data_IF_912202688377
#
_entry.id   IF_912202688377
#
_cell.length_a   1.000
_cell.length_b   1.000
_cell.length_c   1.000
_cell.angle_alpha   90.00
_cell.angle_beta   90.00
_cell.angle_gamma   90.00
#
_symmetry.space_group_name_H-M   'P 1'
#
loop_
_entity.id
_entity.type
_entity.pdbx_description
1 polymer ?
#
# COMPACT_ATOMS: atom_id res chain seq x y z
N UNK A 1 15.69 -43.24 -25.62
CA UNK A 1 16.00 -42.01 -24.37
C UNK A 1 15.07 -41.18 -24.06
N UNK A 2 14.27 -41.90 -22.71
CA UNK A 2 12.65 -41.61 -21.90
C UNK A 2 13.46 -39.85 -21.12
N UNK A 3 12.38 -38.73 -21.55
CA UNK A 3 12.78 -38.07 -20.37
C UNK A 3 11.85 -37.67 -19.41
N UNK A 4 12.15 -37.57 -18.62
CA UNK A 4 12.05 -37.60 -17.22
C UNK A 4 11.09 -36.33 -16.86
N UNK A 5 9.89 -36.12 -17.11
CA UNK A 5 9.00 -34.90 -16.40
C UNK A 5 9.54 -34.95 -14.92
N UNK A 6 10.50 -34.20 -14.45
CA UNK A 6 10.47 -33.60 -12.57
C UNK A 6 9.21 -32.94 -12.35
N UNK A 7 8.22 -33.33 -11.54
CA UNK A 7 7.10 -32.94 -11.63
C UNK A 7 6.82 -32.34 -10.16
N UNK A 8 7.47 -31.08 -9.72
CA UNK A 8 7.28 -29.75 -8.79
C UNK A 8 6.49 -30.16 -8.41
N UNK A 9 6.30 -30.78 -6.85
CA UNK A 9 5.36 -31.11 -5.61
C UNK A 9 5.11 -29.88 -5.02
N UNK A 10 4.64 -28.85 -5.25
CA UNK A 10 4.93 -27.67 -4.26
C UNK A 10 3.84 -28.40 -3.07
N UNK A 11 4.66 -28.36 -1.42
CA UNK A 11 4.56 -28.87 -0.73
C UNK A 11 3.54 -27.83 0.36
N UNK A 12 2.09 -28.19 0.17
CA UNK A 12 1.21 -27.12 0.42
C UNK A 12 1.16 -27.12 2.12
N UNK A 13 1.91 -26.29 2.82
CA UNK A 13 2.38 -26.40 4.51
C UNK A 13 0.89 -26.06 4.78
N UNK A 14 0.27 -27.27 5.64
CA UNK A 14 -0.79 -26.59 6.67
C UNK A 14 -0.71 -25.64 7.23
N UNK A 15 -1.05 -24.23 7.07
CA UNK A 15 -1.22 -23.17 8.13
C UNK A 15 -1.31 -23.14 9.45
N UNK A 16 -0.52 -23.19 10.35
CA UNK A 16 -0.43 -22.90 11.89
C UNK A 16 -1.40 -21.87 12.20
N UNK A 17 -2.09 -22.49 13.35
CA UNK A 17 -3.36 -21.71 14.17
C UNK A 17 -2.30 -20.56 14.54
N UNK A 18 -2.14 -19.41 13.36
CA UNK A 18 -1.23 -18.35 13.96
C UNK A 18 -2.02 -17.21 14.17
N UNK A 19 -3.66 -16.84 14.65
CA UNK A 19 -4.49 -16.03 14.88
C UNK A 19 -4.93 -15.99 15.89
N UNK A 20 -4.70 -16.71 17.24
CA UNK A 20 -5.12 -16.53 18.27
C UNK A 20 -4.99 -15.83 19.34
N UNK A 21 -4.34 -14.29 18.70
CA UNK A 21 -3.70 -13.34 19.54
C UNK A 21 -4.16 -11.80 18.95
N UNK A 22 -4.45 -12.31 17.70
CA UNK A 22 -4.76 -10.83 17.09
C UNK A 22 -6.22 -10.53 17.35
N UNK A 23 -6.20 -9.10 17.11
CA UNK A 23 -7.80 -8.32 17.34
C UNK A 23 -8.73 -8.60 16.37
N UNK A 24 -9.89 -9.00 16.59
CA UNK A 24 -11.33 -9.53 15.43
C UNK A 24 -10.88 -9.08 14.58
N UNK A 25 -11.04 -7.53 14.47
CA UNK A 25 -11.27 -6.67 12.93
C UNK A 25 -10.02 -6.91 12.32
N UNK A 26 -8.69 -6.82 12.48
CA UNK A 26 -7.44 -7.53 11.88
C UNK A 26 -7.54 -9.13 11.14
N UNK A 27 -8.46 -9.83 11.94
CA UNK A 27 -8.08 -10.87 11.22
C UNK A 27 -9.32 -10.92 10.41
N UNK A 28 -10.19 -10.48 10.30
CA UNK A 28 -11.13 -10.78 9.33
C UNK A 28 -10.42 -9.61 7.93
N UNK A 29 -10.15 -9.26 8.16
CA UNK A 29 -9.08 -7.93 7.25
C UNK A 29 -8.40 -9.40 6.70
N UNK A 30 -7.25 -9.59 7.58
CA UNK A 30 -6.53 -10.80 6.89
C UNK A 30 -7.23 -12.12 5.90
N UNK A 31 -8.15 -12.26 6.42
CA UNK A 31 -9.11 -13.19 5.73
C UNK A 31 -9.57 -12.45 4.36
N UNK A 32 -9.70 -11.42 4.31
CA UNK A 32 -10.72 -10.78 3.46
C UNK A 32 -9.58 -10.54 2.05
N UNK A 33 -8.68 -10.00 2.81
CA UNK A 33 -7.49 -10.27 1.83
C UNK A 33 -6.87 -10.90 1.17
N UNK A 34 -6.51 -12.27 1.51
CA UNK A 34 -6.25 -13.13 0.98
C UNK A 34 -7.09 -13.90 0.36
N UNK A 35 -9.03 -14.12 0.50
CA UNK A 35 -10.00 -14.03 -0.54
C UNK A 35 -9.74 -13.31 -1.63
N UNK A 36 -9.23 -12.59 -1.59
CA UNK A 36 -9.40 -11.15 -2.48
C UNK A 36 -7.95 -11.45 -4.04
N UNK A 37 -7.40 -11.74 -2.76
CA UNK A 37 -5.68 -12.06 -3.59
C UNK A 37 -5.92 -13.19 -4.41
N UNK A 38 -6.45 -14.40 -3.73
CA UNK A 38 -6.85 -15.63 -4.73
C UNK A 38 -7.71 -15.20 -5.90
N UNK A 39 -8.65 -14.70 -6.16
CA UNK A 39 -9.10 -14.00 -7.05
C UNK A 39 -7.99 -13.61 -8.39
N UNK A 40 -7.65 -12.06 -7.64
CA UNK A 40 -6.85 -11.58 -8.60
C UNK A 40 -5.43 -13.20 -8.76
N UNK A 41 -4.72 -13.58 -8.59
CA UNK A 41 -4.17 -14.65 -8.94
C UNK A 41 -4.27 -15.27 -9.75
N UNK A 42 -5.91 -16.12 -9.70
CA UNK A 42 -6.13 -17.27 -10.67
C UNK A 42 -6.85 -16.16 -11.78
N UNK A 43 -6.55 -14.94 -12.21
CA UNK A 43 -7.41 -14.32 -13.14
C UNK A 43 -5.55 -13.93 -13.77
N UNK A 44 -4.88 -14.28 -13.44
CA UNK A 44 -3.37 -13.97 -14.18
C UNK A 44 -3.29 -14.75 -14.73
N UNK A 45 -4.08 -16.08 -15.50
CA UNK A 45 -3.96 -16.60 -16.24
C UNK A 45 -4.67 -16.53 -18.02
N UNK A 46 -5.31 -15.56 -17.50
CA UNK A 46 -6.28 -15.19 -18.51
C UNK A 46 -5.83 -13.14 -18.75
N UNK A 47 -4.89 -12.69 -18.73
CA UNK A 47 -4.39 -11.53 -18.85
C UNK A 47 -5.34 -10.82 -20.12
N UNK A 48 -5.15 -11.69 -21.27
CA UNK A 48 -5.37 -11.22 -22.62
C UNK A 48 -6.89 -11.12 -22.72
N UNK A 49 -7.61 -11.74 -22.04
CA UNK A 49 -9.09 -11.38 -22.09
C UNK A 49 -10.03 -10.64 -21.08
N UNK A 50 -9.42 -10.15 -20.28
CA UNK A 50 -9.82 -8.88 -19.82
C UNK A 50 -10.37 -8.08 -19.62
N UNK A 51 -11.43 -7.75 -19.28
CA UNK A 51 -11.72 -6.53 -19.22
C UNK A 51 -11.62 -5.03 -18.61
N UNK A 52 -10.57 -4.26 -19.53
CA UNK A 52 -10.03 -2.84 -18.90
C UNK A 52 -10.61 -2.06 -19.67
N UNK A 53 -11.30 -1.32 -18.28
CA UNK A 53 -11.69 0.11 -18.37
C UNK A 53 -10.98 1.43 -18.36
N UNK A 54 -11.21 2.34 -18.47
CA UNK A 54 -9.83 3.61 -18.10
C UNK A 54 -11.07 4.57 -17.34
N UNK A 55 -10.81 4.66 -16.20
CA UNK A 55 -10.85 6.07 -15.25
C UNK A 55 -10.96 7.38 -15.50
N UNK A 56 -9.52 7.45 -16.27
CA UNK A 56 -9.14 8.66 -16.68
C UNK A 56 -7.22 8.51 -17.68
N UNK A 57 -7.23 9.51 -17.71
CA UNK A 57 -5.78 9.07 -18.19
C UNK A 57 -4.48 8.22 -17.33
N UNK A 58 -4.07 7.24 -17.96
CA UNK A 58 -3.02 6.12 -16.92
C UNK A 58 -3.95 5.72 -15.87
N UNK A 59 -5.12 6.12 -16.20
CA UNK A 59 -5.89 5.03 -14.54
C UNK A 59 -6.98 4.09 -15.13
N UNK A 60 -6.53 2.87 -14.74
CA UNK A 60 -7.19 1.68 -15.31
C UNK A 60 -7.79 1.05 -14.19
N UNK A 61 -8.80 -0.12 -14.72
CA UNK A 61 -9.95 -0.73 -13.93
C UNK A 61 -10.19 -1.81 -14.83
N UNK A 62 -10.19 -3.15 -13.67
CA UNK A 62 -10.44 -4.22 -14.80
C UNK A 62 -11.97 -4.41 -13.55
N UNK A 63 -12.32 -6.29 -14.37
CA UNK A 63 -13.56 -6.44 -14.03
C UNK A 63 -12.89 -7.24 -12.37
N UNK A 64 -11.31 -7.16 -12.65
CA UNK A 64 -10.74 -7.97 -11.30
C UNK A 64 -10.66 -7.57 -9.85
N UNK A 65 -10.79 -6.01 -10.54
CA UNK A 65 -10.47 -5.03 -9.08
C UNK A 65 -12.07 -5.08 -8.14
N UNK A 66 -13.08 -4.59 -9.11
CA UNK A 66 -14.37 -4.66 -8.71
C UNK A 66 -14.50 -5.99 -8.06
N UNK A 67 -14.42 -7.06 -8.53
CA UNK A 67 -14.28 -8.54 -8.21
C UNK A 67 -13.72 -8.77 -6.92
N UNK A 68 -12.92 -8.56 -6.88
CA UNK A 68 -11.33 -8.33 -5.61
C UNK A 68 -11.96 -7.55 -4.01
N UNK A 69 -12.88 -6.23 -4.37
CA UNK A 69 -13.31 -5.57 -3.63
C UNK A 69 -14.71 -5.96 -3.37
N UNK A 70 -15.56 -6.39 -4.06
CA UNK A 70 -16.72 -6.96 -3.77
C UNK A 70 -16.17 -8.41 -2.92
N UNK A 71 -15.70 -9.40 -2.68
CA UNK A 71 -15.29 -10.04 -2.19
C UNK A 71 -15.00 -9.75 -0.65
N UNK A 72 -14.14 -8.79 -0.36
CA UNK A 72 -13.69 -7.80 0.05
C UNK A 72 -14.74 -7.54 1.50
N UNK A 73 -15.69 -7.06 0.55
CA UNK A 73 -16.63 -6.18 1.60
C UNK A 73 -17.76 -7.21 1.73
N UNK A 74 -18.09 -8.18 0.97
CA UNK A 74 -18.96 -9.50 1.52
C UNK A 74 -18.32 -10.55 2.76
N UNK A 75 -16.92 -10.38 2.65
CA UNK A 75 -16.50 -11.06 3.58
C UNK A 75 -16.90 -10.49 5.19
N UNK A 76 -16.15 -9.40 5.13
CA UNK A 76 -16.41 -8.21 6.54
C UNK A 76 -17.50 -8.36 6.27
N UNK A 77 -18.30 -7.78 5.72
CA UNK A 77 -20.05 -7.72 5.99
C UNK A 77 -20.84 -8.32 6.66
N UNK A 78 -20.59 -10.12 6.30
CA UNK A 78 -21.26 -10.73 7.30
C UNK A 78 -20.60 -10.98 8.44
N UNK A 79 -19.35 -10.74 9.05
CA UNK A 79 -18.90 -10.68 10.45
C UNK A 79 -19.45 -9.16 11.18
N UNK A 80 -19.75 -8.25 10.04
CA UNK A 80 -19.87 -6.64 10.55
C UNK A 80 -20.53 -6.06 9.84
N UNK A 81 -22.15 -6.59 9.91
CA UNK A 81 -23.05 -5.55 8.72
C UNK A 81 -23.32 -4.57 8.86
N UNK A 82 -22.77 -4.07 9.72
CA UNK A 82 -23.12 -2.27 9.93
C UNK A 82 -22.03 -1.57 9.51
N UNK A 83 -21.10 -2.17 9.41
CA UNK A 83 -19.88 -1.20 9.33
C UNK A 83 -19.72 -0.31 7.94
N UNK A 84 -19.51 0.55 7.85
CA UNK A 84 -19.37 1.24 6.40
C UNK A 84 -17.83 0.85 5.51
N UNK A 85 -17.86 1.19 4.28
CA UNK A 85 -16.65 0.84 3.52
C UNK A 85 -16.31 2.34 2.64
N UNK A 86 -15.48 2.15 1.98
CA UNK A 86 -14.81 3.46 1.07
C UNK A 86 -13.93 2.75 0.69
N UNK A 87 -14.36 2.01 -0.66
CA UNK A 87 -13.90 1.31 -1.91
C UNK A 87 -12.80 2.32 -3.22
N UNK A 88 -11.88 1.72 -3.31
CA UNK A 88 -11.61 2.61 -4.48
C UNK A 88 -12.46 2.77 -5.56
N UNK A 89 -13.56 1.26 -6.08
CA UNK A 89 -14.07 1.07 -7.05
C UNK A 89 -15.75 1.66 -6.78
N UNK A 90 -16.22 1.20 -5.58
CA UNK A 90 -17.09 1.71 -5.02
C UNK A 90 -17.72 2.99 -4.42
N UNK A 91 -16.87 4.03 -4.08
CA UNK A 91 -16.68 4.54 -2.99
C UNK A 91 -17.24 4.75 -1.86
N UNK A 92 -18.35 5.13 -1.75
CA UNK A 92 -18.47 5.20 0.37
C UNK A 92 -20.16 4.34 0.16
N UNK A 93 -19.92 3.56 1.24
CA UNK A 93 -21.40 2.33 1.13
C UNK A 93 -21.13 2.45 2.68
N UNK A 94 -22.56 2.86 2.88
CA UNK A 94 -22.96 3.10 4.12
C UNK A 94 -22.37 4.05 4.98
N UNK A 95 -23.23 3.90 6.71
CA UNK A 95 -22.30 4.30 7.47
C UNK A 95 -22.12 3.90 8.90
N UNK A 96 -21.14 4.26 9.54
CA UNK A 96 -21.00 3.13 10.80
C UNK A 96 -19.98 3.49 12.00
N UNK A 97 -20.24 2.75 12.63
CA UNK A 97 -18.97 2.83 13.97
C UNK A 97 -17.48 2.74 13.61
N UNK A 98 -17.23 1.73 12.47
CA UNK A 98 -15.99 1.33 11.91
C UNK A 98 -16.49 1.65 9.96
N UNK A 99 -15.10 1.75 9.67
CA UNK A 99 -15.09 2.13 8.36
C UNK A 99 -13.98 1.63 7.69
N UNK A 100 -14.10 1.09 7.00
CA UNK A 100 -13.16 -0.43 6.33
C UNK A 100 -12.75 0.93 4.72
N UNK A 101 -11.17 1.19 4.72
CA UNK A 101 -10.65 2.11 3.24
C UNK A 101 -10.32 0.67 2.71
N UNK A 102 -10.36 0.66 1.48
CA UNK A 102 -10.69 -0.78 0.44
C UNK A 102 -9.40 -0.22 -1.13
N UNK A 103 -8.09 -0.76 -1.32
CA UNK A 103 -7.66 -0.51 -2.12
C UNK A 103 -7.27 -2.49 -2.51
N UNK A 104 -8.77 -2.66 -3.63
CA UNK A 104 -8.62 -4.21 -3.54
C UNK A 104 -7.35 -4.73 -4.96
N UNK A 105 -6.71 -3.63 -5.48
CA UNK A 105 -5.71 -3.99 -6.42
C UNK A 105 -4.65 -2.98 -6.65
N UNK A 106 -4.11 -2.50 -5.32
CA UNK A 106 -3.20 -1.70 -5.64
C UNK A 106 -1.84 -1.84 -6.52
N UNK A 107 -1.91 -1.21 -7.63
CA UNK A 107 -0.88 -1.72 -8.55
C UNK A 107 -1.96 -2.65 -10.20
N UNK A 108 -2.68 -1.95 -10.42
CA UNK A 108 -3.67 -2.39 -11.50
C UNK A 108 -3.07 -2.33 -12.74
N UNK A 109 -2.02 -1.24 -12.87
CA UNK A 109 -1.23 -0.98 -14.37
C UNK A 109 -0.50 -2.21 -14.25
N UNK A 110 0.60 -2.60 -13.17
CA UNK A 110 1.32 -3.97 -13.03
C UNK A 110 0.41 -4.99 -13.41
N UNK A 111 -0.39 -5.39 -12.60
CA UNK A 111 -1.31 -6.66 -12.93
C UNK A 111 -1.73 -6.36 -14.66
N UNK A 112 -2.32 -5.34 -15.02
CA UNK A 112 -3.07 -5.76 -16.34
C UNK A 112 -1.47 -6.14 -17.29
N UNK A 113 -0.52 -5.48 -17.06
CA UNK A 113 1.02 -5.82 -17.82
C UNK A 113 1.53 -7.14 -17.57
N UNK A 114 1.10 -7.94 -16.22
CA UNK A 114 1.61 -9.15 -16.01
C UNK A 114 3.37 -8.93 -15.17
N UNK A 115 3.17 -7.74 -14.38
CA UNK A 115 4.36 -7.41 -13.68
C UNK A 115 4.06 -7.83 -12.17
N UNK A 116 4.68 -8.94 -11.60
CA UNK A 116 4.21 -9.16 -9.95
C UNK A 116 4.53 -8.05 -8.55
N UNK A 117 4.08 -6.99 -9.18
CA UNK A 117 4.39 -6.12 -8.09
C UNK A 117 2.59 -5.53 -8.03
N UNK A 118 2.00 -5.75 -7.33
CA UNK A 118 0.72 -5.09 -6.90
C UNK A 118 0.36 -5.88 -5.32
N UNK A 119 -0.68 -5.54 -4.50
CA UNK A 119 -1.56 -6.12 -3.48
C UNK A 119 -2.69 -5.38 -3.27
N UNK A 120 -3.38 -6.19 -2.00
CA UNK A 120 -4.39 -6.00 -1.24
C UNK A 120 -4.36 -4.99 -0.41
N UNK A 121 -5.01 -3.65 0.35
CA UNK A 121 -4.78 -2.81 0.64
C UNK A 121 -6.22 -2.57 1.74
N UNK A 122 -6.41 -2.83 2.70
CA UNK A 122 -7.69 -3.02 3.99
C UNK A 122 -6.88 -2.03 4.93
N UNK A 123 -7.72 -0.66 5.63
CA UNK A 123 -7.13 -0.35 6.74
C UNK A 123 -8.72 -0.41 7.61
N UNK A 124 -8.79 0.02 8.93
CA UNK A 124 -10.12 -0.03 9.24
C UNK A 124 -9.89 1.55 10.25
N UNK A 125 -10.88 2.09 9.86
CA UNK A 125 -10.72 3.39 10.22
C UNK A 125 -11.56 3.68 11.72
N UNK A 126 -11.43 3.84 13.04
CA UNK A 126 -12.58 3.89 13.93
C UNK A 126 -12.57 5.15 14.74
N UNK A 127 -13.75 5.77 14.92
CA UNK A 127 -13.62 7.51 15.27
C UNK A 127 -12.74 8.45 14.60
N UNK A 128 -12.59 7.92 13.27
CA UNK A 128 -12.16 9.07 12.87
C UNK A 128 -10.05 8.52 12.32
N UNK A 129 -9.99 7.55 13.09
CA UNK A 129 -7.97 7.44 12.71
C UNK A 129 -8.30 5.74 12.87
N UNK A 130 -7.14 5.42 11.65
CA UNK A 130 -6.83 3.96 11.60
C UNK A 130 -6.13 3.53 12.56
N UNK A 131 -6.88 2.10 12.99
CA UNK A 131 -6.96 1.31 14.30
C UNK A 131 -6.26 0.14 13.54
N UNK A 132 -6.55 -0.27 12.39
CA UNK A 132 -5.69 -1.57 12.08
C UNK A 132 -5.48 -1.29 9.84
N UNK A 133 -4.30 -2.20 9.69
CA UNK A 133 -4.32 -2.13 8.68
C UNK A 133 -3.45 -3.30 8.14
N UNK A 134 -4.15 -3.73 7.10
CA UNK A 134 -3.41 -4.76 6.19
C UNK A 134 -2.67 -4.61 4.58
N UNK A 135 -1.71 -4.85 4.73
CA UNK A 135 -1.10 -4.85 2.99
C UNK A 135 -0.57 -6.36 2.82
N UNK A 136 -1.35 -6.80 1.81
CA UNK A 136 -0.85 -8.24 1.20
C UNK A 136 -0.26 -8.19 -0.49
N UNK A 137 0.69 -8.65 -0.32
CA UNK A 137 1.39 -9.33 -1.41
C UNK A 137 0.97 -10.54 -2.31
N UNK A 138 0.29 -10.75 -2.71
CA UNK A 138 -0.13 -12.11 -3.10
C UNK A 138 1.10 -13.32 -4.15
N UNK A 139 2.15 -12.36 -4.58
CA UNK A 139 2.67 -12.78 -5.66
C UNK A 139 4.07 -13.11 -4.62
N UNK A 140 4.47 -12.61 -3.59
CA UNK A 140 5.28 -13.04 -2.36
C UNK A 140 4.88 -14.04 -1.37
N UNK A 141 3.44 -13.90 -1.10
CA UNK A 141 2.86 -14.44 -0.16
C UNK A 141 3.33 -13.65 0.94
N UNK A 142 3.14 -12.18 1.09
CA UNK A 142 3.62 -11.70 2.21
C UNK A 142 2.64 -10.70 2.58
N UNK A 143 2.10 -11.18 4.13
CA UNK A 143 0.94 -10.38 4.68
C UNK A 143 1.88 -9.71 5.84
N UNK A 144 1.45 -8.26 5.16
CA UNK A 144 2.10 -7.04 6.08
C UNK A 144 0.41 -6.43 7.03
N UNK A 145 0.61 -6.88 8.60
CA UNK A 145 -0.59 -5.83 9.65
C UNK A 145 0.17 -4.80 10.37
N UNK A 146 -0.60 -4.45 11.37
CA UNK A 146 -0.62 -3.46 11.96
C UNK A 146 -1.76 -3.12 12.69
N UNK A 147 -1.48 -3.53 13.86
CA UNK A 147 -2.96 -2.09 15.43
C UNK A 147 -2.29 -1.39 16.14
N UNK A 148 -3.11 -0.46 16.34
CA UNK A 148 -2.67 0.68 17.01
C UNK A 148 -1.91 0.18 17.93
N UNK A 149 -0.75 0.31 18.58
CA UNK A 149 -0.01 0.02 19.85
C UNK A 149 0.38 -1.25 19.95
N UNK A 150 0.13 -1.83 18.77
CA UNK A 150 0.42 -3.16 18.89
C UNK A 150 2.10 -3.93 18.18
N UNK A 151 2.22 -2.71 17.41
CA UNK A 151 3.36 -2.53 16.19
C UNK A 151 2.91 -3.14 14.89
N UNK A 152 4.12 -2.95 14.15
CA UNK A 152 4.11 -3.95 12.63
C UNK A 152 4.17 -5.13 12.59
N UNK A 153 4.00 -6.24 12.17
CA UNK A 153 4.06 -7.34 11.48
C UNK A 153 4.53 -7.59 10.38
N UNK A 154 5.13 -8.34 9.60
CA UNK A 154 5.29 -9.35 8.19
C UNK A 154 5.11 -10.68 8.66
N UNK A 155 4.14 -11.48 8.40
CA UNK A 155 4.10 -12.68 8.74
C UNK A 155 3.90 -13.03 10.44
N UNK A 156 4.06 -12.15 11.31
CA UNK A 156 3.76 -12.08 12.10
C UNK A 156 5.25 -11.78 12.99
N UNK A 157 6.18 -11.65 12.45
CA UNK A 157 7.17 -11.25 12.82
C UNK A 157 6.87 -9.63 13.07
N UNK A 158 7.83 -9.42 14.34
CA UNK A 158 7.41 -8.10 14.48
C UNK A 158 8.59 -7.13 13.52
N UNK A 159 8.36 -5.87 12.83
CA UNK A 159 8.89 -5.15 12.11
C UNK A 159 9.22 -3.81 12.65
N UNK A 160 10.13 -3.10 11.97
CA UNK A 160 10.40 -1.83 12.13
C UNK A 160 11.12 -1.15 11.08
N UNK A 161 11.11 0.02 10.63
CA UNK A 161 11.69 0.90 10.04
C UNK A 161 13.33 0.53 10.02
N UNK A 162 14.06 1.29 9.37
CA UNK A 162 15.57 0.81 8.92
C UNK A 162 16.20 1.53 9.75
N UNK A 163 17.22 1.74 10.33
CA UNK A 163 18.15 2.33 11.10
C UNK A 163 18.80 3.46 10.28
N UNK A 164 18.60 3.54 9.16
CA UNK A 164 19.31 4.87 8.07
C UNK A 164 19.47 6.42 8.79
N UNK A 165 20.64 6.64 8.66
CA UNK A 165 20.58 7.65 9.50
C UNK A 165 20.61 9.33 9.01
N UNK A 166 20.27 9.24 7.05
CA UNK A 166 20.29 10.45 6.56
C UNK A 166 20.05 10.15 4.95
N UNK A 167 20.49 10.69 4.24
CA UNK A 167 19.76 10.53 2.81
C UNK A 167 21.10 9.57 1.92
N UNK A 168 22.26 9.80 2.26
CA UNK A 168 23.19 9.10 2.21
C UNK A 168 23.43 7.82 2.27
N UNK A 169 23.69 6.72 1.18
CA UNK A 169 23.33 5.22 1.33
C UNK A 169 21.86 4.93 1.11
N UNK A 170 20.83 5.50 1.52
CA UNK A 170 19.51 5.29 1.86
C UNK A 170 18.63 4.78 0.25
N UNK A 171 17.58 4.10 -0.03
CA UNK A 171 17.06 3.70 -0.72
C UNK A 171 15.73 4.41 -0.51
N UNK A 172 15.42 5.25 -1.34
CA UNK A 172 13.84 6.11 -2.04
C UNK A 172 12.99 5.11 -2.38
N UNK A 173 11.46 4.97 -1.94
CA UNK A 173 10.89 4.48 -3.33
C UNK A 173 9.62 6.06 -3.33
N UNK A 174 9.37 5.65 -4.31
CA UNK A 174 8.02 7.38 -5.01
C UNK A 174 7.32 6.28 -6.34
N UNK A 175 6.21 7.21 -6.75
CA UNK A 175 5.16 7.22 -7.38
C UNK A 175 5.09 8.34 -8.35
N UNK A 176 4.85 8.82 -9.78
CA UNK A 176 4.99 9.67 -10.51
C UNK A 176 3.87 10.73 -10.60
N UNK A 177 3.68 11.71 -10.63
CA UNK A 177 2.25 12.70 -10.61
C UNK A 177 1.38 12.75 -12.41
N UNK A 178 1.42 11.68 -12.63
CA UNK A 178 0.97 11.44 -14.37
C UNK A 178 -0.62 11.38 -14.33
N UNK A 179 -1.21 11.01 -13.42
CA UNK A 179 -3.06 10.76 -13.78
C UNK A 179 -3.39 12.07 -13.31
N UNK A 180 -4.17 12.60 -12.30
CA UNK A 180 -4.99 13.62 -12.26
C UNK A 180 -3.53 15.11 -11.87
N UNK A 181 -2.61 14.74 -11.54
CA UNK A 181 -1.89 15.78 -11.14
C UNK A 181 -0.68 16.05 -12.05
N UNK A 182 -0.70 16.13 -13.12
CA UNK A 182 0.29 16.53 -14.37
C UNK A 182 0.96 17.98 -14.19
N UNK A 183 0.18 18.93 -13.44
CA UNK A 183 0.79 20.39 -13.19
C UNK A 183 1.59 20.53 -11.98
N UNK A 184 2.30 19.50 -11.46
CA UNK A 184 3.57 19.10 -10.56
C UNK A 184 4.10 18.33 -11.04
N UNK A 185 5.05 17.96 -12.25
CA UNK A 185 5.25 17.33 -12.85
C UNK A 185 6.62 18.19 -13.21
N UNK A 186 6.98 19.32 -13.43
CA UNK A 186 7.86 19.60 -13.20
C UNK A 186 8.76 20.09 -11.90
N UNK A 187 8.21 20.04 -11.24
CA UNK A 187 8.42 20.53 -9.54
C UNK A 187 8.86 18.73 -8.90
N UNK A 188 8.09 17.94 -9.52
CA UNK A 188 7.77 16.67 -8.97
C UNK A 188 9.56 16.06 -10.03
N UNK A 189 9.76 16.34 -10.77
CA UNK A 189 10.92 15.81 -11.64
C UNK A 189 12.35 16.99 -11.24
N UNK A 190 12.18 17.62 -10.62
CA UNK A 190 13.26 18.72 -9.62
C UNK A 190 13.47 18.14 -8.29
N UNK A 191 12.44 18.08 -7.55
CA UNK A 191 12.51 16.99 -6.38
C UNK A 191 13.18 15.55 -6.65
N UNK A 192 12.75 14.86 -7.46
CA UNK A 192 13.74 13.30 -7.84
C UNK A 192 14.64 13.96 -8.47
N UNK A 193 15.31 14.51 -9.04
CA UNK A 193 16.20 14.77 -9.50
C UNK A 193 17.24 14.74 -8.02
N UNK A 194 17.04 15.79 -7.31
CA UNK A 194 17.60 15.87 -6.45
C UNK A 194 17.44 14.61 -5.11
N UNK A 195 16.86 14.06 -4.86
CA UNK A 195 16.70 12.79 -4.34
C UNK A 195 17.64 11.79 -4.89
N UNK A 196 17.53 11.59 -6.26
CA UNK A 196 18.78 10.72 -7.05
C UNK A 196 19.76 11.29 -6.92
N UNK A 197 20.47 12.81 -6.75
CA UNK A 197 21.88 12.97 -6.49
C UNK A 197 22.35 12.98 -4.58
N UNK A 198 21.49 12.45 -3.88
CA UNK A 198 21.49 12.61 -2.43
C UNK A 198 21.48 11.36 -2.22
N UNK A 199 20.88 10.09 -2.52
CA UNK A 199 20.78 9.06 -2.01
C UNK A 199 20.85 7.66 -2.87
N UNK A 200 21.57 6.44 -2.18
CA UNK A 200 21.78 5.00 -2.69
C UNK A 200 21.16 4.96 -4.24
N UNK A 201 19.69 5.56 -4.37
CA UNK A 201 19.19 4.76 -5.29
C UNK A 201 17.28 5.26 -5.32
N UNK A 202 16.38 5.40 -6.46
CA UNK A 202 15.49 5.40 -6.54
C UNK A 202 15.04 4.13 -6.72
N UNK A 203 13.60 4.02 -6.32
CA UNK A 203 12.59 2.40 -6.52
C UNK A 203 11.42 3.53 -7.30
N UNK A 204 10.81 2.79 -8.39
CA UNK A 204 9.58 3.65 -8.44
C UNK A 204 8.69 1.89 -9.32
N UNK A 205 8.06 1.06 -7.85
CA UNK A 205 7.58 0.04 -8.74
C UNK A 205 6.59 0.11 -8.74
N UNK A 206 5.09 1.16 -8.67
CA UNK A 206 3.91 1.16 -9.23
C UNK A 206 2.63 0.53 -8.09
N UNK A 207 3.26 0.74 -6.95
CA UNK A 207 2.32 0.06 -6.08
C UNK A 207 2.49 0.77 -4.09
N UNK A 208 1.50 1.59 -4.26
CA UNK A 208 1.91 2.93 -3.09
C UNK A 208 1.26 2.34 -1.90
N UNK A 209 0.64 1.72 -1.36
CA UNK A 209 0.58 0.71 -0.68
C UNK A 209 1.45 -0.29 0.12
N UNK A 210 2.20 -1.10 -0.81
CA UNK A 210 3.70 -1.91 -1.13
C UNK A 210 5.06 -1.20 -0.80
N UNK A 211 4.85 0.22 -1.18
CA UNK A 211 6.06 0.80 -0.92
C UNK A 211 6.25 1.38 0.73
N UNK A 212 5.23 1.56 1.12
CA UNK A 212 4.73 1.95 2.47
C UNK A 212 4.64 0.99 3.30
N UNK A 213 4.54 -0.31 3.30
CA UNK A 213 5.35 -1.98 3.76
C UNK A 213 6.17 -1.99 3.88
N UNK A 214 7.40 -1.70 2.16
CA UNK A 214 8.23 -1.89 2.62
C UNK A 214 9.24 -0.51 3.42
N UNK A 215 8.82 0.67 3.30
CA UNK A 215 9.37 1.14 4.58
C UNK A 215 9.17 0.84 6.26
N UNK A 216 8.38 0.35 6.62
CA UNK A 216 7.89 -0.07 7.50
C UNK A 216 8.49 -1.14 7.91
N UNK A 217 8.99 -2.33 6.88
CA UNK A 217 9.78 -3.09 7.05
C UNK A 217 11.43 -3.52 6.64
N UNK A 218 11.91 -1.45 6.67
CA UNK A 218 12.86 -1.14 6.26
C UNK A 218 14.26 -2.05 5.86
N UNK A 219 12.85 -2.44 4.14
CA UNK A 219 13.39 -2.64 3.08
C UNK A 219 14.07 -1.60 2.31
N UNK A 220 12.91 -0.10 2.39
CA UNK A 220 13.46 1.11 1.66
C UNK A 220 13.35 2.14 2.90
N UNK A 221 13.85 2.60 3.02
CA UNK A 221 14.69 3.88 3.68
C UNK A 221 13.55 4.73 3.88
N UNK A 222 12.99 5.53 2.97
CA UNK A 222 11.64 6.51 2.90
C UNK A 222 10.86 6.77 1.61
N UNK A 223 9.65 6.81 1.34
CA UNK A 223 8.83 7.04 0.47
C UNK A 223 8.15 8.53 0.24
N UNK A 224 7.98 9.02 -0.97
CA UNK A 224 7.30 9.98 -1.14
C UNK A 224 6.54 10.27 -2.66
N UNK A 225 5.09 10.60 -2.43
CA UNK A 225 4.46 10.38 -3.72
C UNK A 225 3.45 11.88 -3.76
N UNK A 226 2.80 12.30 -4.77
CA UNK A 226 2.04 13.45 -4.71
C UNK A 226 0.60 12.95 -5.27
N UNK A 227 -0.53 13.30 -4.63
CA UNK A 227 -2.07 12.81 -4.70
C UNK A 227 -2.10 11.39 -4.95
N UNK A 228 -2.06 10.89 -3.46
CA UNK A 228 -2.73 9.71 -3.57
C UNK A 228 -3.72 9.16 -2.95
N UNK A 229 -5.06 8.85 -3.04
CA UNK A 229 -6.12 8.14 -2.64
C UNK A 229 -5.91 7.65 -1.09
N UNK A 230 -7.33 7.76 -0.31
CA UNK A 230 -7.13 6.99 0.65
C UNK A 230 -6.62 5.80 1.28
N UNK A 231 -7.20 5.61 0.30
CA UNK A 231 -6.86 3.88 0.17
C UNK A 231 -5.40 3.66 -0.37
N UNK A 232 -4.91 3.94 -1.35
CA UNK A 232 -3.65 4.06 -1.31
C UNK A 232 -2.58 4.03 0.24
N UNK A 233 -3.29 4.44 0.80
CA UNK A 233 -2.57 5.30 1.88
C UNK A 233 -2.97 4.94 3.54
N UNK A 234 -4.12 4.40 3.31
CA UNK A 234 -4.52 3.97 5.00
C UNK A 234 -3.70 2.84 5.31
N UNK A 235 -3.78 1.54 4.65
CA UNK A 235 -3.14 0.37 5.72
C UNK A 235 -1.85 0.86 6.24
N UNK A 236 -1.26 1.39 4.44
CA UNK A 236 0.43 1.77 4.73
C UNK A 236 0.97 2.67 6.08
N UNK A 237 0.06 4.05 5.44
CA UNK A 237 0.50 4.74 6.48
C UNK A 237 0.79 3.89 8.38
N UNK A 238 -0.45 3.25 8.33
CA UNK A 238 -0.13 2.46 10.05
C UNK A 238 1.23 1.88 10.11
N UNK A 239 1.41 0.75 9.46
CA UNK A 239 2.37 0.38 9.21
C UNK A 239 3.32 0.81 9.71
N UNK A 240 4.03 1.81 8.86
CA UNK A 240 5.26 2.84 8.93
C UNK A 240 5.00 3.45 10.64
N UNK A 241 3.85 4.11 11.13
CA UNK A 241 3.82 4.38 12.37
C UNK A 241 3.94 3.16 13.11
N UNK A 242 3.65 2.42 13.15
CA UNK A 242 3.38 1.35 14.35
C UNK A 242 4.98 0.55 14.15
N UNK A 243 6.02 0.45 12.76
CA UNK A 243 7.22 0.21 12.75
C UNK A 243 7.90 1.31 13.41
N UNK A 244 7.40 2.41 13.97
CA UNK A 244 8.75 3.60 14.15
C UNK A 244 9.11 4.44 13.88
N UNK A 245 8.40 4.29 11.99
CA UNK A 245 8.47 5.80 11.42
C UNK A 245 7.75 6.88 11.42
N UNK A 246 8.10 7.63 10.36
CA UNK A 246 7.46 9.13 10.65
C UNK A 246 6.44 9.06 9.08
N UNK A 247 5.66 10.12 9.19
CA UNK A 247 4.65 10.18 8.23
C UNK A 247 3.96 11.65 8.34
N UNK A 248 4.19 12.41 6.99
CA UNK A 248 3.63 13.63 7.11
C UNK A 248 3.32 13.91 5.55
N UNK A 249 3.07 15.35 4.98
CA UNK A 249 2.91 15.95 4.29
C UNK A 249 4.38 16.23 3.60
N UNK A 250 4.05 16.92 2.45
CA UNK A 250 5.42 17.24 1.81
C UNK A 250 5.85 18.53 2.83
N UNK A 251 5.49 18.85 3.17
CA UNK A 251 5.52 20.50 3.80
C UNK A 251 6.20 19.74 5.51
N UNK A 252 5.91 18.81 5.74
CA UNK A 252 5.47 18.07 7.68
C UNK A 252 4.38 18.49 8.41
N UNK A 253 3.34 18.76 7.72
CA UNK A 253 2.74 18.91 8.20
C UNK A 253 1.96 17.57 9.01
N UNK A 254 0.64 17.54 9.51
CA UNK A 254 -0.26 16.08 9.90
C UNK A 254 -0.62 15.46 7.75
N UNK A 255 -0.26 14.56 8.67
CA UNK A 255 -0.76 13.58 7.61
C UNK A 255 -2.58 13.28 7.54
N UNK A 256 -2.93 13.38 6.70
CA UNK A 256 -4.40 13.11 6.88
C UNK A 256 -4.72 11.68 5.21
N UNK A 257 -5.23 10.67 5.32
CA UNK A 257 -5.59 9.55 4.32
C UNK A 257 -5.45 10.21 2.75
N UNK A 258 -4.58 10.01 2.35
CA UNK A 258 -5.04 10.52 1.01
C UNK A 258 -3.34 11.91 0.39
N UNK A 259 -3.68 12.16 -0.53
CA UNK A 259 -2.84 13.31 -1.05
C UNK A 259 -1.45 13.31 -0.85
N UNK A 260 -0.68 14.06 -0.53
CA UNK A 260 0.66 14.32 -0.93
C UNK A 260 1.55 13.25 0.58
N UNK A 261 2.43 12.93 0.66
CA UNK A 261 3.38 11.96 1.09
C UNK A 261 4.33 12.17 1.40
N UNK A 262 5.03 12.29 2.54
CA UNK A 262 6.21 11.63 2.90
C UNK A 262 6.15 10.88 3.94
N UNK A 263 7.11 9.50 4.06
CA UNK A 263 7.22 8.41 5.09
C UNK A 263 8.13 7.98 4.87
N UNK A 264 9.21 7.75 6.26
CA UNK A 264 10.17 7.32 6.47
C UNK A 264 10.74 6.88 7.72
N UNK A 265 12.17 5.72 7.94
CA UNK A 265 12.58 6.17 9.40
C UNK A 265 12.73 7.72 9.56
N UNK A 266 12.59 7.96 11.22
CA UNK A 266 12.86 9.10 11.80
C UNK A 266 14.22 10.08 11.25
N UNK A 267 15.28 9.71 10.99
CA UNK A 267 16.07 10.48 9.92
C UNK A 267 16.42 11.34 8.55
N UNK A 268 16.00 9.82 7.92
CA UNK A 268 15.66 9.94 6.51
C UNK A 268 14.20 11.18 6.60
N UNK A 269 13.32 10.58 7.46
CA UNK A 269 11.98 11.60 7.23
C UNK A 269 12.70 13.26 7.64
N UNK A 270 13.26 13.25 8.36
CA UNK A 270 13.86 14.73 8.62
C UNK A 270 14.76 15.76 7.56
N UNK A 271 15.79 14.69 6.69
CA UNK A 271 16.48 14.99 5.72
C UNK A 271 15.93 14.92 4.27
N UNK A 272 14.62 13.87 4.17
CA UNK A 272 13.67 14.15 3.07
C UNK A 272 12.79 15.78 3.24
N UNK A 273 12.52 16.07 4.44
CA UNK A 273 11.95 16.89 4.12
C UNK A 273 12.84 18.24 3.88
N UNK A 274 13.98 18.38 4.34
CA UNK A 274 14.80 19.48 4.17
C UNK A 274 15.00 19.64 2.79
N UNK A 275 15.00 18.01 1.95
CA UNK A 275 15.77 17.90 0.22
C UNK A 275 14.48 18.38 -0.60
N UNK A 276 13.29 18.10 0.21
CA UNK A 276 11.87 18.58 -0.73
C UNK A 276 11.46 19.91 -0.32
N UNK A 277 11.80 20.61 0.83
CA UNK A 277 11.30 21.70 0.69
C UNK A 277 11.60 23.07 0.03
N UNK A 278 12.74 23.19 -1.05
CA UNK A 278 13.31 24.62 -1.46
C UNK A 278 12.23 24.33 -3.18
N UNK A 279 11.62 22.79 -3.08
CA UNK A 279 10.44 22.63 -4.36
C UNK A 279 9.43 22.87 -4.35
N UNK A 280 9.24 22.80 -3.26
CA UNK A 280 7.40 23.11 -2.83
C UNK A 280 6.45 24.03 -3.51
N UNK A 281 5.60 24.19 -4.35
CA UNK A 281 4.96 25.43 -4.40
C UNK A 281 3.79 25.71 -3.67
N UNK A 282 3.27 27.07 -3.17
CA UNK A 282 2.63 27.67 -2.26
C UNK A 282 1.34 26.25 -2.47
N UNK A 283 0.47 25.92 -2.92
CA UNK A 283 -0.42 24.67 -3.26
C UNK A 283 0.46 23.55 -2.34
N UNK A 284 1.32 23.07 -2.71
CA UNK A 284 1.86 21.57 -1.66
C UNK A 284 2.52 21.96 -0.90
N UNK A 285 2.33 22.88 -0.01
CA UNK A 285 2.37 23.82 1.30
C UNK A 285 1.60 23.50 2.21
N UNK A 286 0.35 23.97 1.60
CA UNK A 286 -1.06 23.94 2.14
C UNK A 286 -1.56 22.71 2.42
N UNK A 287 -1.22 21.48 1.79
CA UNK A 287 -1.69 20.28 1.81
C UNK A 287 -1.60 19.55 2.76
#
# INVERSE_FOLDING_TARGET
MSAAVTMCVVFYRPFPTLFANMQPLLNIAVRAARRAADLIVRSLNRLDSLEVSSKGRNDYVTEVDRAAEAEIIATIRRAYPDHAFLGEESGQIGSGPVEWIIDPLDGTTNFIHGMPHFCVSIGARIRGRIDHGVVYDPMRQEIFTASRGDGAHLENRRIRVSAQRGLEGALIGTGFPYRANTEYLDTYLAMLKDVMLNTAGVRRPGSAALDLAYVAAGRTDGFFEIGLGPWDTAAGSLLVEEAGGRIGTLSGGEFKQGGNIVAASPKVYEAMLALLAPHLTPKLRED
#
